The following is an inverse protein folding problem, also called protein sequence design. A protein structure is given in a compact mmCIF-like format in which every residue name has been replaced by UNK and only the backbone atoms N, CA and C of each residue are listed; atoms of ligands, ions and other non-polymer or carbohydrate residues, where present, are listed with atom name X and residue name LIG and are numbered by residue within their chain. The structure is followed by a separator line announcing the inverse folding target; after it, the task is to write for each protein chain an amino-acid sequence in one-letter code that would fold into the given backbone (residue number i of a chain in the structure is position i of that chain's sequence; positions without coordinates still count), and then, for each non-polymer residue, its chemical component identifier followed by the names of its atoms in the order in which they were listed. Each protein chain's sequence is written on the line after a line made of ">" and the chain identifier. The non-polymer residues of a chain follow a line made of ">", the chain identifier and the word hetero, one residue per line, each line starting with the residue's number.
data_IF_608271824808
#
_entry.id   IF_608271824808
#
_cell.length_a   1.000
_cell.length_b   1.000
_cell.length_c   1.000
_cell.angle_alpha   90.00
_cell.angle_beta   90.00
_cell.angle_gamma   90.00
#
_symmetry.space_group_name_H-M   'P 1'
#
loop_
_entity.id
_entity.type
_entity.pdbx_description
1 polymer ?
#
# COMPACT_ATOMS: atom_id res chain seq x y z
N UNK A 1 10.66 6.80 -8.38
CA UNK A 1 10.78 8.18 -8.74
C UNK A 1 9.50 8.74 -9.78
N UNK A 2 9.98 8.58 -10.93
CA UNK A 2 8.62 8.69 -12.01
C UNK A 2 7.41 8.37 -11.02
N UNK A 3 6.95 7.23 -10.72
CA UNK A 3 5.74 6.40 -10.25
C UNK A 3 5.40 6.73 -9.01
N UNK A 4 6.57 7.16 -8.22
CA UNK A 4 6.21 7.61 -7.07
C UNK A 4 5.79 8.94 -6.80
N UNK A 5 6.05 9.93 -7.80
CA UNK A 5 5.75 11.29 -8.49
C UNK A 5 4.19 11.24 -8.43
N UNK A 6 3.96 10.31 -9.50
CA UNK A 6 2.25 10.36 -10.31
C UNK A 6 1.40 9.71 -9.53
N UNK A 7 1.84 8.51 -8.42
CA UNK A 7 1.30 8.49 -7.04
C UNK A 7 0.96 8.99 -6.38
N UNK A 8 1.85 9.75 -6.03
CA UNK A 8 1.50 11.08 -4.48
C UNK A 8 0.48 12.00 -5.52
N UNK A 9 0.95 12.40 -6.72
CA UNK A 9 -0.49 13.47 -7.31
C UNK A 9 -1.85 12.60 -7.57
N UNK A 10 -1.74 11.87 -7.74
CA UNK A 10 -2.79 10.91 -7.71
C UNK A 10 -4.12 11.04 -6.46
N UNK A 11 -2.74 10.48 -5.46
CA UNK A 11 -3.58 10.38 -3.97
C UNK A 11 -4.18 11.81 -3.36
N UNK A 12 -3.10 12.80 -3.68
CA UNK A 12 -3.51 14.07 -3.31
C UNK A 12 -4.36 15.06 -4.17
N UNK A 13 -4.89 14.80 -5.54
CA UNK A 13 -5.94 15.01 -5.79
C UNK A 13 -7.33 14.22 -5.42
N UNK A 14 -6.85 13.01 -5.04
CA UNK A 14 -8.20 12.32 -4.57
C UNK A 14 -8.93 12.60 -3.48
N UNK A 15 -8.03 13.27 -2.24
CA UNK A 15 -8.26 13.70 -1.21
C UNK A 15 -8.76 15.13 -1.17
N UNK A 16 -9.03 16.05 -2.21
CA UNK A 16 -9.39 17.10 -2.96
C UNK A 16 -8.17 18.51 -3.11
N UNK A 17 -6.77 17.93 -3.07
CA UNK A 17 -5.78 18.64 -2.79
C UNK A 17 -5.79 19.59 -4.12
N UNK A 18 -5.44 20.61 -4.49
CA UNK A 18 -5.12 21.26 -5.34
C UNK A 18 -4.36 21.12 -6.71
N UNK A 19 -4.34 21.51 -7.69
CA UNK A 19 -3.09 21.05 -8.97
C UNK A 19 -1.68 21.17 -8.83
N UNK A 20 -1.68 22.28 -8.39
CA UNK A 20 -0.71 22.65 -7.59
C UNK A 20 0.18 22.18 -6.35
N UNK A 21 -0.46 21.61 -5.47
CA UNK A 21 -0.84 21.01 -4.02
C UNK A 21 -0.06 19.80 -4.43
N UNK A 22 -0.68 19.19 -5.60
CA UNK A 22 -0.71 17.84 -5.99
C UNK A 22 0.62 17.59 -6.81
N UNK A 23 1.23 18.64 -7.63
CA UNK A 23 2.86 19.02 -8.62
C UNK A 23 3.45 18.65 -7.15
N UNK A 24 3.35 19.66 -6.37
CA UNK A 24 4.04 20.50 -5.54
C UNK A 24 4.85 19.03 -4.30
N UNK A 25 3.64 18.10 -3.73
CA UNK A 25 3.57 16.93 -2.83
C UNK A 25 4.53 16.16 -3.78
N UNK A 26 3.91 15.71 -5.09
CA UNK A 26 4.48 14.66 -6.14
C UNK A 26 6.57 14.56 -5.87
N UNK A 27 6.81 16.10 -5.88
CA UNK A 27 8.32 16.34 -6.39
C UNK A 27 8.68 16.01 -5.07
N UNK A 28 8.12 16.79 -4.00
CA UNK A 28 8.38 16.53 -2.28
C UNK A 28 8.57 15.08 -2.14
N UNK A 29 7.47 14.34 -2.30
CA UNK A 29 7.68 12.77 -2.08
C UNK A 29 8.98 11.95 -3.13
N UNK A 30 8.84 12.39 -4.30
CA UNK A 30 9.83 11.66 -5.08
C UNK A 30 11.21 12.31 -4.56
N UNK A 31 11.15 13.30 -4.63
CA UNK A 31 13.18 13.59 -4.19
C UNK A 31 13.08 14.31 -2.54
N UNK A 32 12.62 13.24 -1.66
CA UNK A 32 12.54 13.06 -0.25
C UNK A 32 13.58 12.61 0.03
N UNK A 33 14.93 12.71 1.26
CA UNK A 33 15.76 11.98 1.96
C UNK A 33 16.04 10.59 1.60
N UNK A 34 14.57 10.02 2.04
CA UNK A 34 14.47 8.67 2.01
C UNK A 34 14.64 7.59 0.28
N UNK A 35 13.86 8.38 -0.17
CA UNK A 35 13.84 8.20 -2.04
C UNK A 35 14.97 8.37 -2.31
N UNK A 36 15.77 9.48 -2.31
CA UNK A 36 17.10 9.79 -2.50
C UNK A 36 18.20 8.64 -2.60
N UNK A 37 18.27 8.61 -0.95
CA UNK A 37 19.20 7.63 -0.08
C UNK A 37 18.72 6.10 -0.27
N UNK A 38 18.15 6.03 -0.55
CA UNK A 38 17.65 4.56 -1.04
C UNK A 38 17.71 4.03 -2.28
N UNK A 39 17.52 5.09 -2.97
CA UNK A 39 17.55 5.12 -4.52
C UNK A 39 18.33 3.42 -5.36
N UNK A 40 17.66 3.17 -6.09
CA UNK A 40 18.28 1.31 -6.67
C UNK A 40 18.26 0.73 -5.96
N UNK A 41 17.82 0.38 -4.84
CA UNK A 41 17.74 -0.59 -3.89
C UNK A 41 16.39 -0.97 -3.49
N UNK A 42 15.88 -2.38 -2.90
CA UNK A 42 14.51 -2.59 -2.48
C UNK A 42 14.15 -1.80 -1.72
N UNK A 43 14.58 -0.87 -0.73
CA UNK A 43 13.84 0.09 0.07
C UNK A 43 13.24 0.89 -0.57
N UNK A 44 13.74 1.35 -1.86
CA UNK A 44 13.04 2.62 -2.32
C UNK A 44 11.66 1.92 -3.21
N UNK A 45 11.88 0.81 -3.61
CA UNK A 45 10.77 0.18 -4.40
C UNK A 45 9.54 -0.44 -3.77
N UNK A 46 10.03 -0.65 -2.43
CA UNK A 46 8.79 -0.88 -1.93
C UNK A 46 7.81 -0.16 -1.18
N UNK A 47 8.61 1.26 -1.06
CA UNK A 47 7.98 2.39 -0.10
C UNK A 47 7.80 3.18 -1.89
N UNK A 48 7.58 3.40 -2.67
CA UNK A 48 7.27 4.17 -3.82
C UNK A 48 5.79 3.92 -3.53
N UNK A 49 5.04 2.65 -3.39
CA UNK A 49 3.34 2.07 -2.93
C UNK A 49 2.98 2.73 -2.11
N UNK A 50 3.78 3.71 -1.22
CA UNK A 50 2.47 3.87 -0.23
C UNK A 50 1.77 4.87 -0.91
N UNK A 51 2.09 5.90 -1.73
CA UNK A 51 1.25 6.99 -2.11
C UNK A 51 0.03 6.60 -2.77
N UNK A 52 -0.09 5.41 -3.65
CA UNK A 52 -0.45 4.53 -4.27
C UNK A 52 -1.44 3.63 -3.63
N UNK A 53 -1.19 3.18 -1.91
CA UNK A 53 -1.89 2.28 -1.15
C UNK A 53 -3.31 3.42 -0.73
N UNK A 54 -2.42 4.67 -0.47
CA UNK A 54 -2.89 5.39 0.36
C UNK A 54 -4.46 5.94 -0.92
N UNK A 55 -3.73 6.08 -1.84
CA UNK A 55 -5.06 6.75 -3.14
C UNK A 55 -5.98 5.76 -3.41
N UNK A 56 -5.29 4.07 -3.05
CA UNK A 56 -6.44 3.22 -3.66
C UNK A 56 -7.65 2.50 -2.31
N UNK A 57 -6.87 3.07 -1.40
CA UNK A 57 -7.43 2.94 0.10
C UNK A 57 -8.84 4.14 0.06
N UNK A 58 -8.55 5.42 -0.28
CA UNK A 58 -9.57 6.65 -0.37
C UNK A 58 -10.19 5.85 -1.83
N UNK A 59 -9.98 5.51 -2.71
CA UNK A 59 -11.10 5.29 -3.84
C UNK A 59 -12.02 3.69 -3.67
N UNK A 60 -11.45 3.26 -2.75
CA UNK A 60 -12.31 1.62 -2.60
C UNK A 60 -13.32 2.26 -1.54
N UNK A 61 -13.31 2.94 -0.54
CA UNK A 61 -14.25 3.86 0.71
C UNK A 61 -15.29 4.43 -0.40
N UNK A 62 -14.90 5.28 -1.54
CA UNK A 62 -15.24 5.63 -2.29
C UNK A 62 -16.04 4.94 -3.25
N UNK A 63 -16.03 3.78 -3.88
CA UNK A 63 -16.51 3.07 -4.97
C UNK A 63 -15.80 1.74 -4.62
N UNK A 64 -16.59 0.82 -4.40
CA UNK A 64 -16.18 -0.72 -3.93
C UNK A 64 -16.26 -1.56 -5.20
N UNK A 65 -16.52 -0.84 -6.63
CA UNK A 65 -16.03 -1.50 -7.83
C UNK A 65 -15.25 -2.76 -7.85
N UNK A 66 -15.03 -3.98 -8.32
CA UNK A 66 -14.28 -4.68 -8.88
C UNK A 66 -12.59 -4.40 -8.86
N UNK A 67 -12.74 -2.84 -10.17
CA UNK A 67 -11.21 -2.12 -10.13
C UNK A 67 -10.79 -1.59 -8.73
N UNK A 68 -11.72 -1.03 -8.34
CA UNK A 68 -11.21 -0.36 -6.96
C UNK A 68 -10.18 -1.66 -5.59
N UNK A 69 -11.04 -3.10 -5.80
CA UNK A 69 -10.46 -4.26 -5.08
C UNK A 69 -9.13 -4.53 -5.50
N UNK A 70 -9.01 -4.77 -6.69
CA UNK A 70 -8.49 -4.86 -7.48
C UNK A 70 -7.20 -4.20 -7.78
N UNK A 71 -7.28 -2.80 -7.63
CA UNK A 71 -6.03 -1.72 -7.69
C UNK A 71 -5.49 -1.76 -5.89
N UNK A 72 -6.62 -1.84 -4.76
CA UNK A 72 -5.91 -1.84 -3.70
C UNK A 72 -5.26 -3.55 -3.14
N UNK A 73 -5.80 -4.27 -3.83
CA UNK A 73 -5.43 -5.42 -3.99
C UNK A 73 -3.41 -5.37 -4.31
N UNK A 74 -3.36 -5.33 -5.54
CA UNK A 74 -2.31 -5.21 -6.40
C UNK A 74 -1.15 -4.65 -5.84
N UNK A 75 -1.61 -2.80 -4.69
CA UNK A 75 -1.06 -1.94 -4.19
C UNK A 75 -0.38 -2.40 -3.31
N UNK A 76 -0.69 -3.32 -2.45
CA UNK A 76 -0.52 -3.84 -0.69
C UNK A 76 0.69 -5.21 -1.32
N UNK A 77 0.45 -5.88 -2.46
CA UNK A 77 1.04 -6.94 -2.13
C UNK A 77 2.11 -6.50 -3.40
N UNK A 78 2.59 -5.28 -4.04
CA UNK A 78 3.90 -4.69 -4.68
C UNK A 78 4.95 -4.29 -3.43
N UNK A 79 4.96 -3.88 -2.34
CA UNK A 79 5.68 -3.60 -1.46
C UNK A 79 6.68 -4.64 -0.90
N UNK A 80 5.42 -5.74 -0.65
CA UNK A 80 6.38 -7.23 -0.42
C UNK A 80 7.18 -7.91 -1.85
N UNK A 81 6.64 -8.01 -3.13
CA UNK A 81 7.14 -8.43 -4.19
C UNK A 81 8.41 -7.47 -4.31
N UNK A 82 8.86 -6.01 -4.09
CA UNK A 82 10.30 -5.77 -4.11
C UNK A 82 11.11 -6.33 -3.04
N UNK A 83 10.60 -7.43 -2.45
CA UNK A 83 11.68 -8.33 -1.71
C UNK A 83 12.71 -7.58 -0.20
N UNK A 84 11.87 -6.41 0.48
CA UNK A 84 12.53 -5.92 1.50
C UNK A 84 11.39 -5.69 2.57
N UNK A 85 11.52 -6.96 3.58
CA UNK A 85 10.09 -6.78 4.16
C UNK A 85 9.80 -5.84 5.12
N UNK A 86 10.89 -5.05 5.59
CA UNK A 86 10.41 -4.44 6.78
C UNK A 86 10.18 -2.97 6.51
N UNK A 87 10.54 -2.25 5.17
CA UNK A 87 9.52 -1.27 4.43
C UNK A 87 8.03 -2.25 3.76
N UNK A 88 8.20 -3.12 3.62
CA UNK A 88 6.65 -3.37 2.98
C UNK A 88 5.77 -3.56 4.50
N UNK A 89 6.05 -4.03 5.46
CA UNK A 89 5.15 -3.59 6.77
C UNK A 89 5.35 -2.52 7.17
N UNK A 90 6.34 -1.60 7.01
CA UNK A 90 5.63 0.15 7.32
C UNK A 90 4.60 0.73 6.51
N UNK A 91 5.03 0.03 4.89
CA UNK A 91 3.77 0.95 4.35
C UNK A 91 2.19 0.04 4.52
N UNK A 92 2.90 -0.90 4.39
CA UNK A 92 0.98 -1.87 5.04
C UNK A 92 0.52 -1.06 6.14
N UNK A 93 1.68 -1.23 6.73
CA UNK A 93 0.92 -0.69 8.40
C UNK A 93 0.35 0.79 8.08
N UNK A 94 1.00 1.80 7.64
CA UNK A 94 0.58 2.79 7.33
C UNK A 94 -0.47 2.83 6.54
N UNK A 95 -1.03 2.27 5.43
CA UNK A 95 -1.91 2.25 4.83
C UNK A 95 -3.44 1.61 5.59
N UNK A 96 -3.21 0.80 6.16
CA UNK A 96 -3.81 0.18 7.11
C UNK A 96 -4.60 0.89 8.25
N UNK A 97 -3.41 2.00 8.13
CA UNK A 97 -3.82 3.12 9.51
C UNK A 97 -4.92 3.84 8.65
N UNK A 98 -3.98 4.93 7.72
CA UNK A 98 -5.18 5.30 6.42
C UNK A 98 -6.87 4.55 6.54
N UNK A 99 -6.89 3.42 6.05
CA UNK A 99 -7.84 2.95 5.71
C UNK A 99 -8.33 3.14 7.22
N UNK A 100 -8.40 2.83 8.31
CA UNK A 100 -8.92 3.09 9.60
C UNK A 100 -9.40 4.35 10.12
N UNK A 101 -8.42 4.91 9.72
CA UNK A 101 -8.74 6.50 9.69
C UNK A 101 -10.08 6.92 9.00
N UNK A 102 -10.06 6.83 7.32
CA UNK A 102 -11.31 7.05 6.30
C UNK A 102 -12.31 6.51 6.81
N UNK A 103 -12.39 5.08 7.60
CA UNK A 103 -13.43 4.07 8.47
C UNK A 103 -14.00 5.12 9.63
N UNK A 104 -12.95 5.64 10.57
CA UNK A 104 -13.56 5.71 11.40
C UNK A 104 -14.14 7.46 10.95
N UNK A 105 -13.66 8.21 10.59
CA UNK A 105 -14.03 9.58 10.19
C UNK A 105 -15.80 9.71 9.70
N UNK A 106 -15.82 8.16 9.01
CA UNK A 106 -17.25 7.80 8.18
C UNK A 106 -18.20 7.67 8.84
N UNK A 107 -18.32 7.26 10.17
CA UNK A 107 -18.64 7.19 11.74
C UNK A 107 -19.56 8.19 11.52
N UNK A 108 -18.37 9.04 11.96
CA UNK A 108 -18.77 10.74 12.61
C UNK A 108 -19.26 11.07 11.95
N UNK A 109 -19.59 11.55 10.46
CA UNK A 109 -20.01 12.23 9.39
C UNK A 109 -21.74 11.51 9.37
N UNK A 110 -21.70 10.30 9.20
CA UNK A 110 -23.14 9.89 8.98
C UNK A 110 -24.15 9.28 10.08
N UNK A 111 -23.69 9.39 11.07
CA UNK A 111 -24.68 9.17 12.44
C UNK A 111 -25.03 7.72 11.81
N UNK A 112 -24.68 6.63 11.47
CA UNK A 112 -24.85 5.70 11.18
C UNK A 112 -23.74 4.30 11.94
N UNK A 113 -24.44 3.37 11.97
CA UNK A 113 -23.81 1.82 12.57
C UNK A 113 -22.98 1.65 11.48
N UNK A 114 -21.53 1.26 12.44
CA UNK A 114 -20.55 0.79 11.48
C UNK A 114 -20.79 0.79 9.70
N UNK A 115 -19.69 1.02 8.81
CA UNK A 115 -19.43 1.02 7.75
C UNK A 115 -18.99 -0.70 7.23
N UNK A 116 -19.59 -1.42 7.91
CA UNK A 116 -19.15 -2.99 7.47
C UNK A 116 -18.89 -3.48 6.48
N UNK A 117 -19.55 -2.44 5.22
CA UNK A 117 -19.32 -2.95 3.56
C UNK A 117 -17.58 -2.83 3.47
N UNK A 118 -17.23 -1.30 4.26
CA UNK A 118 -15.78 -1.33 3.55
C UNK A 118 -14.75 -2.09 4.63
N UNK A 119 -15.19 -2.73 5.99
CA UNK A 119 -14.42 -3.88 6.25
C UNK A 119 -14.52 -4.84 5.24
N UNK A 120 -15.62 -5.49 4.92
CA UNK A 120 -15.42 -6.80 4.52
C UNK A 120 -14.76 -6.80 2.73
N UNK A 121 -14.92 -5.01 1.83
CA UNK A 121 -14.09 -5.06 1.53
C UNK A 121 -12.49 -5.08 1.54
N UNK A 122 -12.31 -4.47 2.65
CA UNK A 122 -10.82 -4.04 3.13
C UNK A 122 -10.71 -5.55 3.25
N UNK A 123 -11.10 -6.41 4.38
CA UNK A 123 -10.58 -7.94 4.48
C UNK A 123 -10.84 -8.24 3.29
N UNK A 124 -11.62 -8.46 2.13
CA UNK A 124 -10.90 -8.93 0.78
C UNK A 124 -9.92 -8.50 0.18
N UNK A 125 -9.57 -7.56 0.28
CA UNK A 125 -8.49 -6.99 -0.20
C UNK A 125 -7.11 -7.31 0.24
N UNK A 126 -7.42 -7.51 1.50
CA UNK A 126 -6.05 -8.08 2.22
C UNK A 126 -5.75 -9.77 2.02
N UNK A 127 -6.97 -10.68 1.51
CA UNK A 127 -7.03 -11.59 1.72
C UNK A 127 -6.22 -11.55 0.00
N UNK A 128 -6.58 -10.83 -0.93
CA UNK A 128 -6.37 -11.06 -2.32
C UNK A 128 -4.97 -10.95 -2.80
N UNK A 129 -4.28 -9.65 -1.94
CA UNK A 129 -3.13 -8.61 -1.64
C UNK A 129 -1.67 -10.54 -1.06
N UNK A 130 -2.33 -10.83 -0.30
CA UNK A 130 -1.63 -12.13 0.49
C UNK A 130 -1.53 -13.44 -1.05
N UNK A 131 -2.43 -13.51 -1.62
CA UNK A 131 -2.30 -14.71 -2.45
C UNK A 131 -1.57 -13.78 -3.25
N UNK A 132 -1.56 -12.88 -3.88
CA UNK A 132 -0.45 -12.34 -4.73
C UNK A 132 0.95 -12.48 -4.61
N UNK A 133 1.14 -12.39 -3.31
CA UNK A 133 2.58 -12.21 -2.42
C UNK A 133 2.93 -13.04 -2.13
N UNK A 134 1.85 -14.59 -2.04
CA UNK A 134 2.45 -15.97 -1.60
C UNK A 134 3.33 -16.03 -3.06
N UNK A 135 3.71 -15.74 -4.02
CA UNK A 135 4.05 -15.94 -5.41
C UNK A 135 5.27 -16.17 -4.65
N UNK A 136 6.04 -15.24 -4.20
CA UNK A 136 7.35 -14.96 -3.71
C UNK A 136 7.52 -15.33 -2.43
N UNK A 137 6.44 -15.37 -1.29
CA UNK A 137 6.92 -15.50 0.14
C UNK A 137 6.51 -17.21 0.27
N UNK A 138 5.96 -18.34 -0.50
CA UNK A 138 6.25 -19.40 -0.24
C UNK A 138 7.53 -19.45 -0.81
N UNK A 139 8.24 -20.10 -2.11
CA UNK A 139 9.48 -20.01 -2.38
C UNK A 139 10.35 -19.35 -1.26
N UNK A 140 10.85 -18.29 -0.54
CA UNK A 140 11.23 -17.76 0.43
C UNK A 140 11.33 -18.95 1.52
N UNK A 141 9.92 -19.25 2.15
CA UNK A 141 10.22 -19.89 3.25
C UNK A 141 9.97 -21.57 3.01
N UNK A 142 10.26 -21.84 1.90
CA UNK A 142 10.73 -22.97 1.90
C UNK A 142 12.01 -23.19 1.70
N UNK A 143 12.85 -22.22 1.01
CA UNK A 143 14.34 -22.07 0.82
C UNK A 143 14.72 -22.04 2.29
N UNK A 144 14.51 -20.90 3.13
CA UNK A 144 14.62 -20.66 4.24
C UNK A 144 14.90 -22.39 5.28
N UNK A 145 13.68 -22.97 5.21
CA UNK A 145 13.84 -24.32 5.76
C UNK A 145 14.41 -25.04 5.23
N UNK A 146 15.08 -25.62 3.91
CA UNK A 146 16.14 -25.88 3.37
C UNK A 146 17.50 -25.77 4.25
N UNK A 147 17.47 -24.27 4.16
CA UNK A 147 19.05 -24.10 4.81
C UNK A 147 19.53 -24.00 6.44
N UNK A 148 18.07 -24.46 6.88
CA UNK A 148 18.36 -24.85 8.57
C UNK A 148 18.38 -26.44 8.65
N UNK A 149 17.69 -27.33 7.40
CA UNK A 149 17.97 -28.83 7.51
C UNK A 149 19.74 -28.61 7.14
N UNK A 150 20.39 -27.96 6.11
CA UNK A 150 22.09 -28.26 6.01
C UNK A 150 22.53 -27.70 7.06
N UNK A 151 22.35 -26.99 7.52
CA UNK A 151 23.17 -26.24 8.76
C UNK A 151 23.12 -26.85 10.26
N UNK A 152 22.02 -27.94 10.55
CA UNK A 152 21.71 -28.71 11.21
C UNK A 152 22.41 -30.15 11.08
N UNK A 153 22.82 -30.45 10.16
CA UNK A 153 23.99 -31.66 10.30
C UNK A 153 25.56 -31.44 9.83
#
# INVERSE_FOLDING_TARGET
>A
MFLSAVFMALFVRSIGGSRTGAIFSAIVFASCGFMTAWQGTPMSDAALWLPLICYAVQRLHRDRSTISLALAAFSFAMPVLAGHPETAFHVTLTGTAWAIVIWASSINLRGRSFDTGFLVSFTLVGLLALGVASIQMIPTVEWVGQMGDTLGA
#
